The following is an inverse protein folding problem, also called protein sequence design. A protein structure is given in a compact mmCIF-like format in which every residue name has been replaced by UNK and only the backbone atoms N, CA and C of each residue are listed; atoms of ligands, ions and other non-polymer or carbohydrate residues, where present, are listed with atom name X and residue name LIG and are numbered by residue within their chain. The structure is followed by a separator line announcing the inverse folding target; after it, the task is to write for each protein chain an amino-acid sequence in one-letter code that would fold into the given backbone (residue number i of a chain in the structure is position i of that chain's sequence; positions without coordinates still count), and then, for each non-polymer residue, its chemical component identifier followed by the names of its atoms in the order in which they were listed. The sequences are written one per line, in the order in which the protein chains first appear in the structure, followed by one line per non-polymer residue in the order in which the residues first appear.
data_IF_913603245922
#
_entry.id   IF_913603245922
#
_cell.length_a   1.000
_cell.length_b   1.000
_cell.length_c   1.000
_cell.angle_alpha   90.00
_cell.angle_beta   90.00
_cell.angle_gamma   90.00
#
_symmetry.space_group_name_H-M   'P 1'
#
loop_
_entity.id
_entity.type
_entity.pdbx_description
1 polymer ?
#
# COMPACT_ATOMS: atom_id res chain seq x y z
N UNK A 1 -7.33 17.53 8.15
CA UNK A 1 -7.35 16.20 9.17
C UNK A 1 -6.80 16.61 10.39
N UNK A 2 -6.69 16.17 11.46
CA UNK A 2 -5.43 16.17 12.48
C UNK A 2 -4.04 15.75 11.97
N UNK A 3 -3.01 16.60 12.77
CA UNK A 3 -1.99 16.50 12.27
C UNK A 3 -1.40 14.72 13.18
N UNK A 4 -0.70 14.47 12.75
CA UNK A 4 0.71 13.20 12.90
C UNK A 4 0.42 13.30 14.27
N UNK A 5 1.11 14.28 15.41
CA UNK A 5 1.61 14.37 16.61
C UNK A 5 -0.33 14.26 17.39
N UNK A 6 -0.90 14.71 16.78
CA UNK A 6 -2.63 14.86 17.14
C UNK A 6 -2.62 12.84 17.19
N UNK A 7 -2.71 12.81 16.15
CA UNK A 7 -3.59 11.34 15.76
C UNK A 7 -2.70 10.31 16.51
N UNK A 8 -1.00 10.75 16.99
CA UNK A 8 0.00 9.49 17.57
C UNK A 8 -0.73 9.58 19.21
N UNK A 9 -1.03 10.94 19.37
CA UNK A 9 -1.43 10.71 20.89
C UNK A 9 -2.65 10.08 21.45
N UNK A 10 -3.78 10.01 20.42
CA UNK A 10 -4.65 9.35 20.54
C UNK A 10 -4.70 7.74 20.48
N UNK A 11 -3.72 7.38 19.72
CA UNK A 11 -3.00 5.87 18.94
C UNK A 11 -2.54 5.50 20.31
N UNK A 12 -1.55 5.90 20.92
CA UNK A 12 -0.69 5.80 21.55
C UNK A 12 -1.50 5.19 23.52
N UNK A 13 -2.46 5.92 23.24
CA UNK A 13 -3.46 5.87 24.50
C UNK A 13 -4.18 4.60 24.74
N UNK A 14 -3.78 3.51 23.47
CA UNK A 14 -4.36 2.26 23.68
C UNK A 14 -3.70 1.49 22.68
N UNK A 15 -2.13 1.51 22.08
CA UNK A 15 -1.55 0.71 21.50
C UNK A 15 -0.87 0.00 22.03
N UNK A 16 -0.71 -1.44 21.67
CA UNK A 16 0.21 -2.78 22.15
C UNK A 16 0.97 -2.94 21.52
N UNK A 17 2.34 -3.47 21.43
CA UNK A 17 3.72 -4.10 20.55
C UNK A 17 2.89 -5.48 20.75
N UNK A 18 3.05 -6.48 19.19
CA UNK A 18 2.75 -7.66 19.70
C UNK A 18 3.05 -7.73 18.05
N UNK A 19 4.21 -7.31 17.17
CA UNK A 19 4.97 -7.65 16.20
C UNK A 19 4.69 -9.35 15.62
N UNK A 20 4.75 -10.00 15.11
CA UNK A 20 5.23 -11.44 14.81
C UNK A 20 5.41 -11.47 12.82
N UNK A 21 6.91 -11.67 12.62
CA UNK A 21 7.39 -11.52 11.65
C UNK A 21 7.24 -12.66 10.34
N UNK A 22 7.19 -12.33 9.49
CA UNK A 22 6.70 -13.38 8.35
C UNK A 22 7.71 -14.11 7.82
N UNK A 23 7.88 -15.01 7.58
CA UNK A 23 8.58 -15.83 7.26
C UNK A 23 9.10 -16.58 5.73
N UNK A 24 9.42 -15.40 4.20
CA UNK A 24 9.16 -15.08 3.26
C UNK A 24 10.40 -16.04 2.53
N UNK A 25 10.02 -17.47 2.12
CA UNK A 25 11.77 -18.38 2.08
C UNK A 25 11.79 -18.56 0.48
N UNK A 26 13.22 -18.53 0.07
CA UNK A 26 13.39 -19.05 -1.15
C UNK A 26 14.10 -17.63 -2.06
N UNK A 27 14.15 -16.53 -1.26
CA UNK A 27 14.52 -14.96 -1.93
C UNK A 27 16.00 -14.51 -1.03
N UNK A 28 16.75 -15.69 -1.86
CA UNK A 28 18.42 -15.90 -1.25
C UNK A 28 19.61 -14.61 -1.22
N UNK A 29 19.82 -13.92 -0.69
CA UNK A 29 20.60 -12.75 -0.20
C UNK A 29 19.55 -11.43 -0.79
N UNK A 30 18.39 -11.52 -0.50
CA UNK A 30 17.58 -10.54 -0.34
C UNK A 30 16.72 -10.08 0.22
N UNK A 31 16.39 -9.13 0.57
CA UNK A 31 15.27 -8.60 1.61
C UNK A 31 13.99 -9.02 1.26
N UNK A 32 12.86 -9.53 1.97
CA UNK A 32 11.27 -9.15 1.27
C UNK A 32 10.61 -8.23 1.98
N UNK A 33 10.09 -7.79 1.90
CA UNK A 33 9.33 -6.42 2.30
C UNK A 33 8.53 -5.72 1.59
N UNK A 34 7.29 -4.85 2.36
CA UNK A 34 6.33 -3.98 1.41
C UNK A 34 5.51 -4.68 0.60
N UNK A 35 5.07 -5.63 1.42
CA UNK A 35 4.45 -7.24 0.90
C UNK A 35 2.61 -6.84 1.25
N UNK A 36 2.05 -7.83 0.25
CA UNK A 36 0.82 -7.37 0.32
C UNK A 36 0.24 -8.39 1.74
N UNK A 37 -1.35 -7.94 1.85
CA UNK A 37 -2.01 -8.98 2.91
C UNK A 37 -2.27 -10.53 2.10
N UNK A 38 -2.54 -11.51 2.66
CA UNK A 38 -2.82 -12.77 1.97
C UNK A 38 -4.05 -12.50 1.24
N UNK A 39 -3.90 -13.18 0.23
CA UNK A 39 -4.59 -13.41 -0.96
C UNK A 39 -5.25 -14.99 -1.56
N UNK A 40 -6.12 -15.00 -1.83
CA UNK A 40 -6.71 -16.20 -2.43
C UNK A 40 -6.48 -15.81 -3.89
N UNK A 41 -6.05 -17.09 -4.84
CA UNK A 41 -5.81 -16.92 -5.91
C UNK A 41 -5.50 -18.18 -6.65
N UNK A 42 -6.20 -18.80 -7.98
CA UNK A 42 -6.17 -20.03 -8.42
C UNK A 42 -5.82 -21.29 -7.08
N UNK A 43 -7.07 -21.08 -6.30
CA UNK A 43 -7.33 -21.82 -5.15
C UNK A 43 -6.28 -21.79 -4.24
N UNK A 44 -5.42 -21.08 -4.13
CA UNK A 44 -4.20 -21.07 -2.92
C UNK A 44 -4.02 -19.46 -2.69
N UNK A 45 -3.50 -19.77 -1.19
CA UNK A 45 -3.55 -18.63 -0.73
C UNK A 45 -1.71 -17.80 -0.96
N UNK A 46 -1.72 -16.52 -1.11
CA UNK A 46 -0.26 -16.13 -2.06
C UNK A 46 -0.17 -15.06 -0.96
N UNK A 47 0.95 -14.65 -0.98
CA UNK A 47 1.77 -13.13 -0.84
C UNK A 47 1.93 -12.57 -1.77
N UNK A 48 1.87 -11.25 -2.13
CA UNK A 48 3.54 -11.06 -3.08
C UNK A 48 4.17 -9.66 -2.21
N UNK A 49 5.39 -9.95 -2.63
CA UNK A 49 6.04 -8.79 -1.81
C UNK A 49 7.27 -8.82 -2.94
N UNK A 50 8.13 -7.41 -2.47
CA UNK A 50 8.97 -6.93 -3.06
C UNK A 50 10.48 -7.42 -2.62
N UNK A 51 11.44 -7.56 -3.25
CA UNK A 51 12.33 -8.32 -3.25
C UNK A 51 13.10 -7.89 -3.95
N UNK A 52 14.31 -7.22 -3.22
CA UNK A 52 15.35 -6.11 -3.48
C UNK A 52 16.36 -6.62 -2.20
N UNK A 53 17.93 -6.02 -3.27
CA UNK A 53 19.62 -6.30 -2.83
C UNK A 53 18.89 -5.00 -1.39
N UNK A 54 19.90 -5.27 -0.36
CA UNK A 54 19.82 -3.92 0.58
C UNK A 54 20.27 -3.04 0.15
N UNK A 55 21.57 -3.02 -0.71
CA UNK A 55 22.02 -1.81 -0.92
C UNK A 55 21.64 -1.25 -2.55
N UNK A 56 20.48 -1.71 -2.81
CA UNK A 56 19.94 -1.70 -4.41
C UNK A 56 17.97 -1.01 -3.88
N UNK A 57 17.62 -0.03 -5.18
CA UNK A 57 17.12 0.37 -5.55
C UNK A 57 16.07 -0.69 -6.39
N UNK A 58 16.57 -1.31 -6.67
CA UNK A 58 15.90 -2.14 -8.37
C UNK A 58 15.42 -3.36 -7.62
N UNK A 59 14.36 -3.31 -7.73
CA UNK A 59 13.17 -4.59 -6.68
C UNK A 59 12.74 -5.14 -8.18
N UNK A 60 11.98 -6.25 -7.86
CA UNK A 60 11.52 -7.55 -8.34
C UNK A 60 9.97 -7.85 -7.32
N UNK A 61 8.99 -8.17 -8.14
CA UNK A 61 7.90 -8.38 -7.29
C UNK A 61 7.45 -9.68 -7.42
N UNK A 62 7.62 -10.97 -6.27
CA UNK A 62 7.23 -12.21 -6.87
C UNK A 62 6.33 -12.76 -5.75
N UNK A 63 5.55 -14.06 -6.12
CA UNK A 63 4.53 -14.03 -5.17
C UNK A 63 5.14 -15.61 -4.79
N UNK A 64 4.57 -15.33 -3.13
CA UNK A 64 4.59 -16.77 -2.22
C UNK A 64 3.38 -17.36 -1.76
N UNK A 65 3.46 -18.74 -1.60
CA UNK A 65 2.83 -19.84 -1.58
C UNK A 65 2.80 -19.95 -0.24
N UNK A 66 1.09 -20.21 0.54
CA UNK A 66 1.30 -20.07 2.05
C UNK A 66 1.85 -21.79 2.47
N UNK A 67 3.04 -21.85 3.24
CA UNK A 67 2.81 -23.35 3.64
C UNK A 67 2.50 -23.53 5.18
N UNK A 68 2.71 -23.26 5.83
CA UNK A 68 1.72 -22.92 7.09
C UNK A 68 1.68 -21.47 7.64
N UNK A 69 1.12 -21.64 9.19
CA UNK A 69 0.82 -20.16 9.85
C UNK A 69 2.58 -19.00 9.89
N UNK A 70 2.40 -18.43 9.07
CA UNK A 70 3.43 -17.13 9.07
C UNK A 70 4.43 -17.83 8.12
N UNK A 71 4.08 -18.53 7.71
CA UNK A 71 4.99 -19.08 6.66
C UNK A 71 4.81 -19.49 5.17
N UNK A 72 5.92 -19.07 4.32
CA UNK A 72 5.36 -18.69 2.81
C UNK A 72 6.49 -19.22 2.16
N UNK A 73 6.70 -19.66 0.88
CA UNK A 73 7.30 -20.16 -0.17
C UNK A 73 7.29 -18.98 -1.38
N UNK A 74 8.54 -19.13 -1.92
CA UNK A 74 8.71 -18.43 -2.98
C UNK A 74 8.27 -19.07 -4.43
N UNK A 75 7.29 -18.41 -5.49
CA UNK A 75 6.84 -19.62 -6.54
C UNK A 75 7.93 -19.52 -7.69
N UNK A 76 8.46 -20.53 -8.01
CA UNK A 76 9.00 -20.75 -9.21
C UNK A 76 8.65 -20.96 -10.47
N UNK A 77 9.35 -20.39 -10.97
CA UNK A 77 8.84 -20.04 -12.79
C UNK A 77 7.52 -19.40 -12.96
N UNK A 78 8.06 -18.22 -12.25
CA UNK A 78 6.54 -16.96 -12.54
C UNK A 78 7.58 -16.04 -13.39
N UNK A 79 6.48 -15.02 -13.97
CA UNK A 79 6.88 -13.88 -14.80
C UNK A 79 7.22 -13.08 -13.73
N UNK A 80 8.99 -12.86 -13.76
CA UNK A 80 9.26 -11.43 -12.40
C UNK A 80 8.98 -9.93 -13.22
N UNK A 81 8.21 -9.20 -12.41
CA UNK A 81 7.72 -7.68 -12.67
C UNK A 81 8.68 -6.87 -12.21
N UNK A 82 9.31 -6.36 -12.52
CA UNK A 82 10.27 -5.32 -12.16
C UNK A 82 9.82 -3.77 -11.59
N UNK A 83 8.86 -4.20 -10.64
CA UNK A 83 8.12 -3.61 -9.43
C UNK A 83 8.65 -3.61 -8.18
N UNK A 84 8.32 -2.29 -7.38
CA UNK A 84 8.18 -1.97 -6.24
C UNK A 84 7.20 -2.28 -5.65
N UNK A 85 6.75 -2.30 -4.02
CA UNK A 85 5.64 -2.09 -3.36
C UNK A 85 4.42 -2.32 -4.03
N UNK A 86 4.14 -4.22 -4.01
CA UNK A 86 3.41 -4.63 -4.55
C UNK A 86 1.88 -4.82 -3.81
N UNK A 87 0.57 -4.10 -4.67
CA UNK A 87 -0.92 -4.67 -4.08
C UNK A 87 -1.66 -5.35 -5.23
N UNK A 88 -2.68 -5.58 -4.40
CA UNK A 88 -3.34 -6.59 -5.72
C UNK A 88 -5.07 -6.50 -4.81
N UNK A 89 -5.89 -5.96 -6.25
CA UNK A 89 -7.07 -6.01 -5.81
C UNK A 89 -8.18 -7.17 -6.81
N UNK A 90 -9.68 -7.36 -6.80
CA UNK A 90 -10.35 -8.28 -7.72
C UNK A 90 -11.38 -6.91 -8.14
N UNK A 91 -11.37 -6.70 -9.48
CA UNK A 91 -12.44 -6.41 -10.07
C UNK A 91 -13.31 -6.94 -11.32
N UNK A 92 -14.22 -7.03 -11.18
CA UNK A 92 -14.92 -8.41 -11.86
C UNK A 92 -14.37 -9.48 -12.09
N UNK A 93 -14.16 -10.30 -10.50
CA UNK A 93 -13.71 -11.27 -10.75
C UNK A 93 -12.14 -11.61 -10.93
N UNK A 94 -11.61 -10.69 -11.75
CA UNK A 94 -10.22 -10.83 -12.30
C UNK A 94 -9.07 -10.38 -11.08
N UNK A 95 -7.84 -10.45 -11.04
CA UNK A 95 -6.73 -10.50 -10.25
C UNK A 95 -6.42 -9.17 -10.82
N UNK A 96 -6.37 -8.05 -9.84
CA UNK A 96 -5.39 -6.77 -10.69
C UNK A 96 -4.42 -6.75 -9.63
N UNK A 97 -3.02 -6.80 -9.99
CA UNK A 97 -1.64 -6.27 -9.64
C UNK A 97 -1.00 -5.29 -9.82
N UNK A 98 -1.01 -4.37 -9.05
CA UNK A 98 0.17 -3.01 -9.36
C UNK A 98 1.26 -3.08 -8.52
N UNK A 99 2.18 -1.78 -8.90
CA UNK A 99 3.32 -1.80 -8.23
C UNK A 99 3.96 -0.41 -9.00
N UNK A 100 5.20 -0.45 -8.35
CA UNK A 100 5.72 1.10 -8.97
C UNK A 100 6.91 0.56 -9.33
N UNK A 101 6.61 0.69 -10.91
CA UNK A 101 8.04 0.45 -12.09
C UNK A 101 9.25 1.86 -11.75
N UNK A 102 10.00 1.83 -11.16
CA UNK A 102 11.51 2.34 -11.00
C UNK A 102 12.21 2.20 -12.42
N UNK A 103 12.74 3.15 -13.18
CA UNK A 103 13.21 3.28 -14.41
C UNK A 103 14.23 4.48 -14.56
N UNK A 104 15.30 4.44 -15.48
CA UNK A 104 15.90 5.78 -15.93
C UNK A 104 15.57 6.76 -16.14
N UNK A 105 15.87 8.08 -15.72
CA UNK A 105 15.30 9.61 -16.70
C UNK A 105 15.51 9.61 -17.92
N UNK A 106 14.51 9.38 -18.62
CA UNK A 106 14.88 9.53 -20.15
C UNK A 106 15.87 11.04 -20.55
N UNK A 107 15.81 12.16 -19.79
CA UNK A 107 16.09 13.23 -20.26
C UNK A 107 17.80 13.75 -19.04
N UNK A 108 17.53 12.20 -18.08
CA UNK A 108 18.90 12.37 -17.43
C UNK A 108 19.37 11.10 -17.14
N UNK A 109 20.11 9.99 -17.49
CA UNK A 109 19.74 8.47 -16.98
C UNK A 109 20.72 8.50 -15.71
N UNK A 110 21.20 9.46 -15.26
CA UNK A 110 21.93 9.15 -13.80
C UNK A 110 20.42 9.54 -12.39
N UNK A 111 19.49 9.70 -13.14
CA UNK A 111 18.33 10.06 -12.28
C UNK A 111 17.43 8.78 -12.59
N UNK A 112 16.61 8.21 -11.88
CA UNK A 112 15.34 7.44 -11.77
C UNK A 112 14.01 8.26 -11.86
N UNK A 113 12.97 7.79 -12.23
CA UNK A 113 11.63 8.40 -12.90
C UNK A 113 10.96 7.41 -12.34
N UNK A 114 9.59 7.22 -11.96
CA UNK A 114 8.81 6.37 -11.22
C UNK A 114 7.58 6.35 -11.77
N UNK A 115 6.92 5.45 -12.04
CA UNK A 115 5.52 5.11 -12.12
C UNK A 115 4.83 3.91 -11.35
N UNK A 116 3.51 3.97 -11.34
CA UNK A 116 2.67 2.68 -10.47
C UNK A 116 2.17 2.39 -12.23
N UNK A 117 2.24 0.68 -12.23
CA UNK A 117 1.78 -0.10 -13.46
C UNK A 117 0.80 -0.55 -12.76
N UNK A 118 -0.47 -1.19 -13.80
CA UNK A 118 -1.47 -1.92 -13.60
C UNK A 118 -1.28 -3.30 -14.53
N UNK A 119 -1.23 -4.36 -14.26
CA UNK A 119 -1.52 -5.75 -14.68
C UNK A 119 -2.92 -6.97 -13.94
N UNK A 120 -3.43 -7.38 -15.33
CA UNK A 120 -4.42 -7.88 -15.11
C UNK A 120 -3.70 -9.54 -15.18
N UNK A 121 -3.84 -10.28 -13.93
CA UNK A 121 -3.06 -11.08 -13.91
C UNK A 121 -3.72 -12.31 -14.12
N UNK A 122 -3.78 -12.91 -15.50
CA UNK A 122 -3.76 -14.48 -16.02
C UNK A 122 -3.64 -15.53 -15.62
N UNK A 123 -2.41 -15.68 -15.05
CA UNK A 123 -1.58 -16.97 -14.34
C UNK A 123 -0.18 -15.93 -13.84
N UNK A 124 0.35 -17.05 -12.94
CA UNK A 124 1.56 -16.79 -12.36
C UNK A 124 2.62 -16.41 -13.64
N UNK A 125 2.10 -16.89 -14.85
CA UNK A 125 3.12 -16.72 -16.15
C UNK A 125 2.46 -15.49 -17.35
N UNK A 126 1.38 -15.37 -16.89
CA UNK A 126 1.21 -14.39 -17.93
C UNK A 126 0.37 -13.00 -17.05
N UNK A 127 1.15 -11.76 -17.25
CA UNK A 127 0.03 -10.52 -16.69
C UNK A 127 -0.07 -9.97 -17.93
N UNK A 128 -1.25 -9.25 -18.12
CA UNK A 128 -1.22 -8.07 -19.24
C UNK A 128 -1.11 -6.97 -18.46
N UNK A 129 -0.39 -5.58 -19.00
CA UNK A 129 -0.89 -4.22 -18.43
C UNK A 129 -1.64 -3.35 -19.15
N UNK A 130 -2.69 -3.23 -18.07
CA UNK A 130 -3.50 -2.72 -18.20
C UNK A 130 -3.45 -1.18 -18.26
N UNK A 131 -2.40 -0.69 -16.91
CA UNK A 131 -1.96 1.02 -16.72
C UNK A 131 -0.69 1.17 -16.95
N UNK A 132 -0.43 2.05 -17.74
CA UNK A 132 0.92 2.63 -17.59
C UNK A 132 0.67 4.11 -16.91
N UNK A 133 1.00 4.01 -15.40
CA UNK A 133 0.24 5.38 -14.57
C UNK A 133 0.99 6.99 -14.55
N UNK A 134 1.26 7.86 -14.24
CA UNK A 134 1.72 9.02 -14.45
C UNK A 134 3.34 9.31 -14.27
N UNK A 135 3.76 9.53 -14.62
CA UNK A 135 5.65 9.57 -14.08
C UNK A 135 5.44 11.06 -13.13
N UNK A 136 5.95 10.03 -12.18
CA UNK A 136 6.37 10.40 -10.55
C UNK A 136 5.24 10.73 -9.96
N UNK A 137 4.24 9.14 -10.17
CA UNK A 137 3.03 9.48 -9.31
C UNK A 137 2.72 7.66 -8.69
N UNK A 138 3.19 7.66 -6.97
CA UNK A 138 3.11 6.37 -6.61
C UNK A 138 1.87 6.33 -5.66
N UNK A 139 1.50 5.08 -5.23
CA UNK A 139 0.07 5.24 -4.37
C UNK A 139 -0.95 5.52 -5.18
N UNK A 140 -1.32 5.07 -6.36
CA UNK A 140 -2.23 4.76 -6.89
C UNK A 140 -3.22 3.44 -7.02
N UNK A 141 -4.47 3.67 -6.13
CA UNK A 141 -5.31 2.23 -5.98
C UNK A 141 -6.82 2.29 -6.64
N UNK A 142 -6.73 1.19 -6.94
CA UNK A 142 -8.48 0.81 -7.11
C UNK A 142 -9.13 -0.28 -6.81
N UNK A 143 -10.67 -0.03 -7.02
CA UNK A 143 -11.85 -0.88 -6.20
C UNK A 143 -12.69 -1.01 -7.15
N UNK A 144 -13.20 -2.04 -7.44
CA UNK A 144 -14.36 -2.81 -7.78
C UNK A 144 -15.45 -2.16 -6.59
N UNK A 145 -16.47 -1.02 -6.35
CA UNK A 145 -17.94 -0.85 -5.89
C UNK A 145 -18.67 -2.02 -5.79
N UNK A 146 -20.11 -2.34 -5.02
CA UNK A 146 -20.70 -2.98 -5.52
C UNK A 146 -21.83 -2.51 -6.22
N UNK A 147 -21.92 -1.28 -6.92
CA UNK A 147 -22.43 -1.38 -7.72
C UNK A 147 -21.75 -1.59 -9.66
N UNK A 148 -20.46 -2.09 -9.52
CA UNK A 148 -19.70 -2.87 -10.65
C UNK A 148 -18.60 -1.81 -10.93
N UNK A 149 -18.66 -0.19 -10.72
CA UNK A 149 -18.13 0.71 -11.00
C UNK A 149 -16.74 0.65 -10.60
N UNK A 150 -15.49 1.37 -10.57
CA UNK A 150 -14.29 1.68 -9.88
C UNK A 150 -13.99 2.24 -9.23
N UNK A 151 -13.42 2.53 -8.38
CA UNK A 151 -13.22 3.69 -7.41
C UNK A 151 -11.80 3.84 -8.17
N UNK A 152 -11.17 4.55 -8.12
CA UNK A 152 -9.51 5.31 -8.45
C UNK A 152 -9.23 6.22 -7.26
N UNK A 153 -7.86 5.57 -6.40
CA UNK A 153 -7.36 6.84 -5.29
C UNK A 153 -6.07 7.50 -6.02
N UNK A 154 -5.94 8.29 -6.02
CA UNK A 154 -4.30 9.27 -7.14
C UNK A 154 -4.11 9.85 -5.68
N UNK A 155 -2.51 9.87 -6.25
CA UNK A 155 -1.37 10.22 -5.14
C UNK A 155 -0.50 11.33 -6.02
N UNK A 156 -0.94 12.87 -6.80
CA UNK A 156 -0.35 13.41 -7.29
C UNK A 156 1.27 14.26 -6.26
N UNK A 157 1.93 14.37 -6.54
CA UNK A 157 2.67 15.53 -5.92
C UNK A 157 2.99 16.80 -6.56
N UNK A 158 3.72 17.75 -6.46
CA UNK A 158 4.44 18.82 -7.31
C UNK A 158 2.81 19.83 -6.72
N UNK A 159 2.73 20.70 -7.95
CA UNK A 159 1.54 21.82 -7.74
C UNK A 159 0.28 21.41 -7.24
N UNK A 160 -0.06 20.24 -7.68
CA UNK A 160 -1.32 19.52 -7.27
C UNK A 160 -1.32 19.48 -6.01
N UNK A 161 -0.56 18.39 -5.74
CA UNK A 161 -0.47 17.57 -4.61
C UNK A 161 0.50 17.96 -3.95
N UNK A 162 0.83 18.73 -3.82
CA UNK A 162 2.55 19.01 -2.74
C UNK A 162 3.40 17.69 -2.48
N UNK A 163 3.59 17.33 -1.35
CA UNK A 163 4.39 16.16 -1.20
C UNK A 163 3.94 15.12 -1.23
N UNK A 164 2.39 15.27 -1.23
CA UNK A 164 1.49 13.80 -1.44
C UNK A 164 -0.47 13.96 -0.80
N UNK A 165 -0.89 14.56 -1.83
CA UNK A 165 -1.95 14.22 -1.36
C UNK A 165 -3.23 13.18 -1.84
N UNK A 166 -4.02 12.63 -1.46
CA UNK A 166 -4.68 11.96 -2.05
C UNK A 166 -6.41 12.39 -3.24
N UNK A 167 -6.16 11.87 -4.09
CA UNK A 167 -7.53 12.60 -4.76
C UNK A 167 -8.27 10.93 -4.90
N UNK A 168 -9.37 11.15 -5.53
CA UNK A 168 -10.61 10.13 -5.52
C UNK A 168 -11.51 10.67 -6.92
N UNK A 169 -11.74 9.49 -7.76
CA UNK A 169 -12.50 9.36 -9.12
C UNK A 169 -13.40 8.33 -9.30
N UNK A 170 -14.43 8.04 -9.77
CA UNK A 170 -15.26 6.97 -9.93
C UNK A 170 -15.35 6.84 -11.66
N UNK A 171 -14.74 5.71 -11.78
CA UNK A 171 -15.08 5.10 -13.41
C UNK A 171 -15.76 4.09 -13.79
N UNK A 172 -16.57 3.90 -14.90
CA UNK A 172 -17.44 2.74 -15.26
C UNK A 172 -16.63 1.54 -15.49
N UNK A 173 -15.87 1.83 -16.19
CA UNK A 173 -14.34 0.49 -16.30
C UNK A 173 -13.07 0.34 -16.46
N UNK A 174 -12.83 -0.48 -16.24
CA UNK A 174 -11.22 -0.37 -16.39
C UNK A 174 -10.45 -0.02 -18.05
N UNK A 175 -11.45 0.23 -19.04
CA UNK A 175 -11.15 0.92 -19.80
C UNK A 175 -11.44 2.37 -19.93
N UNK A 176 -11.84 2.92 -18.89
CA UNK A 176 -11.69 4.10 -18.75
C UNK A 176 -10.66 4.35 -17.83
N UNK A 177 -9.63 3.50 -17.52
CA UNK A 177 -8.41 4.13 -16.59
C UNK A 177 -7.58 5.04 -17.19
N UNK A 178 -7.19 5.73 -17.30
CA UNK A 178 -6.28 6.62 -18.39
C UNK A 178 -5.59 7.86 -17.37
N UNK A 179 -4.12 8.05 -17.78
CA UNK A 179 -3.78 9.39 -17.12
C UNK A 179 -3.88 10.41 -17.45
N UNK A 180 -5.24 10.73 -17.86
CA UNK A 180 -5.92 12.24 -18.14
C UNK A 180 -6.95 11.73 -16.95
N UNK A 181 -7.60 10.92 -16.92
CA UNK A 181 -8.74 10.90 -15.73
C UNK A 181 -8.18 10.40 -14.39
N UNK A 182 -6.81 10.06 -14.10
CA UNK A 182 -5.98 9.75 -12.73
C UNK A 182 -5.28 11.42 -12.30
N UNK A 183 -4.85 12.11 -13.77
CA UNK A 183 -4.57 13.74 -13.60
C UNK A 183 -5.58 14.46 -13.07
N UNK A 184 -6.80 13.93 -13.18
CA UNK A 184 -8.48 15.00 -13.52
C UNK A 184 -8.70 14.55 -12.42
N UNK A 185 -8.68 13.68 -11.51
CA UNK A 185 -9.16 13.53 -10.35
C UNK A 185 -9.15 14.43 -9.32
N UNK A 186 -10.09 15.02 -8.32
CA UNK A 186 -10.22 15.97 -7.49
C UNK A 186 -9.46 15.41 -6.22
N UNK A 187 -8.77 16.81 -5.66
CA UNK A 187 -8.28 16.36 -3.92
C UNK A 187 -9.24 16.00 -3.43
N UNK A 188 -8.89 15.11 -2.14
CA UNK A 188 -10.16 14.82 -1.38
C UNK A 188 -9.89 16.23 0.00
N UNK A 189 -11.39 16.59 0.12
CA UNK A 189 -11.31 17.48 1.13
C UNK A 189 -10.72 16.84 2.62
N UNK A 190 -10.26 17.72 3.62
CA UNK A 190 -9.63 17.09 5.28
C UNK A 190 -8.57 16.25 4.65
N UNK A 191 -7.85 16.48 3.88
CA UNK A 191 -6.25 15.98 3.69
C UNK A 191 -5.30 16.41 4.46
N UNK A 192 -3.98 15.96 4.13
CA UNK A 192 -2.76 16.12 4.58
C UNK A 192 -2.19 17.58 4.79
N UNK A 193 -2.00 18.17 5.73
CA UNK A 193 -1.41 19.50 5.78
C UNK A 193 0.34 20.04 6.25
N UNK A 194 0.08 21.13 5.76
CA UNK A 194 2.02 21.52 6.10
C UNK A 194 2.81 20.76 5.15
N UNK A 195 3.91 20.23 5.77
CA UNK A 195 4.89 19.17 5.31
C UNK A 195 4.17 17.54 5.23
N UNK A 196 3.53 17.41 5.73
CA UNK A 196 2.56 15.86 5.41
C UNK A 196 2.08 15.63 4.43
N UNK A 197 2.68 13.96 4.40
CA UNK A 197 2.17 13.00 2.83
C UNK A 197 1.44 12.05 3.41
N UNK A 198 0.74 11.86 2.69
CA UNK A 198 0.75 10.48 2.74
C UNK A 198 -0.45 9.41 1.65
N UNK A 199 -0.73 8.28 1.36
CA UNK A 199 -1.70 7.80 0.38
C UNK A 199 -2.52 6.57 0.90
N UNK A 200 -3.44 6.18 0.20
CA UNK A 200 -3.73 4.73 0.10
C UNK A 200 -3.03 3.77 -0.12
N UNK A 201 -3.17 2.56 0.49
CA UNK A 201 -2.54 1.32 0.04
C UNK A 201 -3.67 -0.16 0.10
N UNK A 202 -4.80 0.26 0.30
CA UNK A 202 -5.67 -0.80 0.39
C UNK A 202 -7.43 -0.22 0.69
N UNK A 203 -8.32 -0.22 -0.32
CA UNK A 203 -9.40 -0.13 -0.30
C UNK A 203 -10.26 -1.24 0.17
N UNK A 204 -11.01 -0.78 1.34
CA UNK A 204 -12.07 -1.90 1.59
C UNK A 204 -13.64 -1.65 1.89
N UNK A 205 -14.47 -2.70 1.23
CA UNK A 205 -15.40 -2.19 1.61
C UNK A 205 -16.35 -2.92 2.17
N UNK A 206 -17.16 -1.44 2.85
CA UNK A 206 -17.90 -2.06 4.24
C UNK A 206 -18.86 -2.65 4.14
N UNK A 207 -19.49 -3.23 5.24
CA UNK A 207 -21.59 -3.50 5.12
C UNK A 207 -21.90 -2.96 4.99
N UNK A 208 -21.93 -1.52 5.67
CA UNK A 208 -23.25 -0.35 5.59
C UNK A 208 -22.72 0.16 3.88
N UNK A 209 -21.85 -0.41 3.05
CA UNK A 209 -21.85 -0.06 1.77
C UNK A 209 -21.01 1.59 1.41
N UNK A 210 -20.16 1.90 2.81
CA UNK A 210 -18.88 2.54 3.24
C UNK A 210 -17.89 2.17 2.52
N UNK A 211 -16.62 3.26 2.33
CA UNK A 211 -15.29 2.54 2.09
C UNK A 211 -14.38 3.27 2.85
N UNK A 212 -14.00 2.05 3.32
CA UNK A 212 -12.40 2.67 4.26
C UNK A 212 -11.30 2.38 2.98
N UNK A 213 -10.19 3.19 3.78
CA UNK A 213 -9.40 2.91 3.45
C UNK A 213 -8.26 2.81 4.23
N UNK A 214 -7.05 1.47 4.00
CA UNK A 214 -6.03 1.76 4.70
C UNK A 214 -4.74 2.35 3.90
N UNK A 215 -4.09 2.99 4.48
CA UNK A 215 -2.66 3.81 3.91
C UNK A 215 -2.08 4.05 4.75
N UNK A 216 -0.94 5.00 4.48
CA UNK A 216 0.05 5.65 5.38
C UNK A 216 -0.05 7.17 5.31
N UNK A 217 0.39 7.49 6.61
CA UNK A 217 0.72 9.23 6.67
C UNK A 217 2.21 9.15 7.22
N UNK A 218 3.09 10.62 6.51
CA UNK A 218 4.50 10.23 6.85
C UNK A 218 4.73 11.73 7.13
N UNK A 219 5.96 11.90 7.68
CA UNK A 219 6.24 13.28 8.00
C UNK A 219 7.85 13.39 8.16
N UNK A 220 8.98 14.32 8.01
CA UNK A 220 10.08 14.54 8.32
C UNK A 220 10.35 14.92 9.41
N UNK A 221 11.18 14.32 10.34
CA UNK A 221 11.83 14.99 11.53
C UNK A 221 13.05 16.32 11.39
N UNK A 222 13.48 16.76 12.12
CA UNK A 222 14.43 18.08 12.12
C UNK A 222 15.39 17.30 11.58
N UNK A 223 16.21 16.35 11.87
CA UNK A 223 17.54 15.67 11.25
C UNK A 223 17.13 14.67 9.23
N UNK A 224 16.07 15.00 9.16
CA UNK A 224 15.87 14.46 7.60
C UNK A 224 15.30 13.12 7.83
N UNK A 225 14.76 12.41 9.05
CA UNK A 225 14.61 10.61 9.58
C UNK A 225 12.98 10.47 8.79
N UNK A 226 12.77 9.57 8.48
CA UNK A 226 11.41 9.38 7.97
C UNK A 226 10.38 9.07 9.14
N UNK A 227 9.30 9.56 8.89
CA UNK A 227 8.41 8.53 9.65
C UNK A 227 7.22 8.54 9.15
N UNK A 228 6.52 7.10 9.00
CA UNK A 228 5.68 6.65 8.27
C UNK A 228 5.00 5.33 9.72
N UNK A 229 3.60 6.17 9.27
CA UNK A 229 2.33 5.35 10.11
C UNK A 229 1.27 4.75 8.95
N UNK A 230 1.20 3.70 9.93
CA UNK A 230 -0.03 2.79 9.05
C UNK A 230 -1.17 3.44 9.59
N UNK A 231 -2.52 4.34 9.05
CA UNK A 231 -2.79 5.07 8.97
C UNK A 231 -4.35 4.40 8.01
N UNK A 232 -5.23 4.95 8.55
CA UNK A 232 -6.94 4.82 8.24
C UNK A 232 -7.79 5.87 8.15
N UNK A 233 -8.94 5.91 7.36
CA UNK A 233 -10.02 6.48 7.27
C UNK A 233 -11.11 5.69 6.36
N UNK A 234 -12.38 6.15 6.38
CA UNK A 234 -12.91 6.32 5.42
C UNK A 234 -13.70 7.69 4.40
N UNK A 235 -13.95 6.87 3.49
CA UNK A 235 -14.31 8.18 2.19
C UNK A 235 -15.88 8.19 2.92
N UNK A 236 -15.84 9.65 2.42
CA UNK A 236 -17.48 10.60 2.51
C UNK A 236 -18.39 9.29 1.19
N UNK A 237 -19.25 9.42 1.49
CA UNK A 237 -20.19 8.49 0.26
C UNK A 237 -20.41 8.81 -0.69
N UNK A 238 -20.20 10.34 -1.16
CA UNK A 238 -19.78 10.72 -2.29
C UNK A 238 -18.26 10.80 -3.22
N UNK A 239 -17.28 9.87 -2.40
CA UNK A 239 -15.68 9.89 -2.38
C UNK A 239 -15.07 11.58 -2.87
N UNK A 240 -15.79 12.74 -1.74
CA UNK A 240 -15.01 14.12 -2.27
C UNK A 240 -14.40 14.32 -0.84
N UNK A 241 -14.26 13.23 0.35
CA UNK A 241 -13.53 13.63 1.83
C UNK A 241 -12.92 12.74 2.61
N UNK A 242 -12.29 13.15 2.95
CA UNK A 242 -11.67 11.78 3.99
C UNK A 242 -12.45 12.18 5.65
N UNK A 243 -12.72 11.42 6.46
CA UNK A 243 -13.35 10.93 7.37
C UNK A 243 -13.19 10.13 8.33
N UNK A 244 -12.91 10.37 9.70
CA UNK A 244 -12.72 9.77 10.26
C UNK A 244 -11.30 8.87 10.51
N UNK A 245 -10.16 9.98 10.80
CA UNK A 245 -9.05 9.56 10.18
C UNK A 245 -8.23 9.06 11.77
N UNK A 246 -7.86 8.06 11.44
CA UNK A 246 -6.64 7.70 12.46
C UNK A 246 -5.31 6.88 12.30
N UNK A 247 -4.11 6.95 13.02
CA UNK A 247 -3.06 5.82 13.06
C UNK A 247 -3.36 4.69 13.38
N UNK A 248 -3.12 3.70 12.95
CA UNK A 248 -3.22 1.83 13.40
C UNK A 248 -2.29 1.68 14.16
N UNK A 249 -0.71 1.96 13.32
CA UNK A 249 -0.01 1.18 13.84
C UNK A 249 1.43 2.09 13.40
N UNK A 250 2.25 2.16 14.50
CA UNK A 250 3.85 3.24 14.68
C UNK A 250 4.68 1.59 14.36
N UNK A 251 6.14 2.20 14.19
CA UNK A 251 7.39 1.04 13.99
C UNK A 251 7.36 0.36 15.37
N UNK A 252 6.80 1.01 16.80
CA UNK A 252 6.87 0.34 18.21
C UNK A 252 6.71 -0.98 18.00
N UNK A 253 5.42 -0.92 17.62
CA UNK A 253 4.02 -1.66 17.75
C UNK A 253 4.22 -3.65 16.99
N UNK A 254 6.36 -3.28 16.20
CA UNK A 254 6.15 -4.35 15.20
C UNK A 254 7.65 -5.47 16.13
N UNK A 255 7.63 -6.33 15.96
CA UNK A 255 9.18 -6.77 16.07
C UNK A 255 10.15 -6.24 15.68
N UNK A 256 11.81 -6.05 16.49
CA UNK A 256 12.70 -5.33 16.32
C UNK A 256 13.37 -6.40 14.96
N UNK A 257 13.91 -5.29 13.88
CA UNK A 257 14.36 -5.34 12.81
C UNK A 257 15.19 -4.14 11.94
N UNK A 258 16.20 -4.70 11.76
CA UNK A 258 17.39 -3.25 11.24
C UNK A 258 16.61 -2.95 9.99
N UNK A 259 16.98 -1.68 9.76
CA UNK A 259 16.17 -1.25 8.73
C UNK A 259 17.12 -1.05 7.26
N UNK A 260 16.59 -1.02 6.34
CA UNK A 260 17.30 -0.87 5.03
C UNK A 260 18.62 0.17 5.69
N UNK A 261 18.11 1.43 6.08
CA UNK A 261 18.97 2.61 6.66
C UNK A 261 18.38 3.29 7.06
N UNK A 262 19.51 4.08 7.99
CA UNK A 262 19.21 4.64 9.41
C UNK A 262 17.78 5.50 9.58
N UNK A 263 17.62 6.21 7.98
CA UNK A 263 17.04 7.42 7.62
C UNK A 263 14.87 6.87 7.60
N UNK A 264 15.39 5.34 7.79
CA UNK A 264 14.16 4.44 7.34
C UNK A 264 13.61 3.55 8.84
N UNK A 265 14.44 3.93 10.31
CA UNK A 265 14.20 3.34 11.58
C UNK A 265 12.70 3.43 12.03
N UNK A 266 12.51 4.48 11.47
CA UNK A 266 10.46 4.74 12.27
C UNK A 266 9.43 4.74 11.02
N UNK A 267 9.95 3.52 9.94
CA UNK A 267 8.64 3.83 9.03
C UNK A 267 8.41 2.12 8.59
N UNK A 268 6.43 2.48 8.50
CA UNK A 268 5.90 1.15 8.83
C UNK A 268 5.15 1.96 7.53
N UNK A 269 5.06 0.71 6.45
CA UNK A 269 4.28 0.64 4.88
C UNK A 269 3.25 -0.37 5.30
N UNK A 270 2.04 0.24 4.80
CA UNK A 270 0.69 -0.71 5.22
C UNK A 270 0.98 -1.84 3.66
N UNK A 271 0.78 -3.00 3.73
CA UNK A 271 0.57 -3.75 2.61
C UNK A 271 -0.50 -4.12 2.16
N UNK A 272 -1.33 -4.49 3.76
CA UNK A 272 -2.79 -4.33 3.54
C UNK A 272 -3.64 -5.23 4.86
N UNK A 273 -4.74 -5.49 5.19
CA UNK A 273 -5.80 -5.56 6.24
C UNK A 273 -6.83 -6.86 6.12
N UNK A 274 -6.42 -7.95 6.48
CA UNK A 274 -7.19 -9.46 6.90
C UNK A 274 -8.47 -8.83 8.49
N UNK A 275 -9.32 -8.20 7.62
CA UNK A 275 -10.69 -7.94 8.93
C UNK A 275 -11.03 -9.53 9.46
N UNK A 276 -11.54 -9.53 10.84
CA UNK A 276 -11.67 -10.95 10.92
C UNK A 276 -13.21 -10.57 11.69
N UNK A 277 -14.16 -11.49 11.99
CA UNK A 277 -15.40 -11.63 12.49
C UNK A 277 -15.84 -11.01 13.76
N UNK A 278 -14.60 -11.20 14.31
CA UNK A 278 -14.40 -11.02 16.11
C UNK A 278 -14.10 -9.37 16.39
N UNK A 279 -14.16 -9.05 15.60
CA UNK A 279 -14.44 -6.62 15.09
C UNK A 279 -12.01 -6.96 15.48
N UNK A 280 -11.54 -7.82 15.25
CA UNK A 280 -10.09 -7.34 15.08
C UNK A 280 -9.65 -7.45 13.67
N UNK A 281 -8.45 -7.24 13.36
CA UNK A 281 -7.95 -7.19 11.99
C UNK A 281 -6.59 -7.47 11.69
N UNK A 282 -5.99 -8.35 10.65
CA UNK A 282 -4.42 -8.41 10.70
C UNK A 282 -4.41 -7.28 10.15
N UNK A 283 -3.03 -6.98 10.17
CA UNK A 283 -2.68 -5.71 9.39
C UNK A 283 -1.36 -6.07 9.48
N UNK A 284 -0.69 -6.43 7.72
CA UNK A 284 0.12 -7.00 7.33
C UNK A 284 1.29 -5.31 6.77
N UNK A 285 2.44 -5.12 7.07
CA UNK A 285 3.47 -4.63 6.82
C UNK A 285 4.79 -4.77 6.28
N UNK A 286 5.38 -3.81 5.54
CA UNK A 286 6.98 -3.51 5.56
C UNK A 286 7.31 -2.70 6.80
N UNK A 287 8.97 -3.06 7.20
CA UNK A 287 9.08 -2.74 8.63
C UNK A 287 10.68 -2.09 7.98
N UNK A 288 10.71 -1.12 7.71
CA UNK A 288 11.90 -0.04 7.44
C UNK A 288 12.83 -0.60 6.55
N UNK A 289 11.97 -0.78 5.08
CA UNK A 289 12.12 -1.34 3.79
C UNK A 289 12.80 -2.21 4.17
N UNK A 290 12.67 -3.20 5.01
CA UNK A 290 13.30 -4.55 4.61
C UNK A 290 12.99 -5.93 5.37
N UNK A 291 11.88 -5.49 6.02
CA UNK A 291 11.27 -7.21 6.82
C UNK A 291 9.91 -6.47 6.57
N UNK A 292 9.27 -7.83 6.72
CA UNK A 292 7.54 -8.09 6.70
C UNK A 292 6.89 -8.77 7.66
N UNK A 293 6.07 -8.06 8.72
CA UNK A 293 5.67 -8.17 9.46
C UNK A 293 4.17 -8.36 9.49
N UNK A 294 3.29 -9.02 10.26
CA UNK A 294 2.33 -8.31 10.94
C UNK A 294 1.64 -8.29 12.24
N UNK A 295 0.85 -7.70 12.77
CA UNK A 295 -0.07 -7.36 14.10
C UNK A 295 -1.44 -7.63 13.71
N UNK A 296 -2.11 -8.00 14.60
CA UNK A 296 -3.58 -7.57 15.34
C UNK A 296 -3.94 -6.33 16.10
N UNK A 297 -4.89 -5.50 15.30
CA UNK A 297 -5.26 -4.50 15.68
C UNK A 297 -6.42 -4.85 15.99
N UNK A 298 -7.37 -3.92 16.28
CA UNK A 298 -8.71 -3.44 16.46
C UNK A 298 -9.16 -3.29 15.04
N UNK A 299 -10.39 -3.60 14.61
CA UNK A 299 -10.82 -3.41 12.83
C UNK A 299 -10.70 -1.83 12.71
N UNK A 300 -10.29 -1.25 12.37
CA UNK A 300 -9.81 -0.25 11.73
C UNK A 300 -11.48 0.64 11.35
N UNK A 301 -12.49 0.37 11.13
CA UNK A 301 -13.11 0.09 10.22
C UNK A 301 -15.17 0.04 11.46
N UNK A 302 -14.63 -0.55 12.43
CA UNK A 302 -16.01 -1.69 12.84
C UNK A 302 -16.67 -0.15 13.62
N UNK A 303 -16.03 0.62 14.46
CA UNK A 303 -15.91 1.31 15.22
C UNK A 303 -16.58 2.70 15.56
N UNK A 304 -16.48 3.08 14.16
CA UNK A 304 -16.67 4.89 13.81
C UNK A 304 -18.01 5.55 13.85
#
# INVERSE_FOLDING_TARGET
MKQIQALLKEYRETATANGTKIHLNGAVDKDVYNITAPFKWLGKEFIAGRVESRDSELAEVHFFEKKAEDNYQIVENTTVLALQDPFVTFVQGELILGGVEVFEKETDPTKLDWRTNLYRAKSLKQFEKILTGPIGMKDLRIKELTDGRILVLTRPQGEKGGRGKIGATVIDSLDELTIEKIGAAPLLKRNFSGEEWGGGNEIHLLEDGKVGVLGHIACFDETGNRHYYSFSFQLKDDFTQIEQEKIVAERANFAPSEPKRPDLADVVFSGGLIRKSDGYAELYAGIGDSDAQKIIIPDPFKNN
#
